data_IF_852606997603
#
_entry.id   IF_852606997603
#
_cell.length_a   1.000
_cell.length_b   1.000
_cell.length_c   1.000
_cell.angle_alpha   90.00
_cell.angle_beta   90.00
_cell.angle_gamma   90.00
#
_symmetry.space_group_name_H-M   'P 1'
#
loop_
_entity.id
_entity.type
_entity.pdbx_description
1 polymer ?
#
# COMPACT_ATOMS: atom_id res chain seq x y z
N UNK A 1 13.98 78.66 -20.49
CA UNK A 1 13.32 79.34 -21.89
C UNK A 1 14.42 78.51 -22.69
N UNK A 2 13.91 78.51 -23.90
CA UNK A 2 14.65 77.69 -24.91
C UNK A 2 15.81 78.38 -25.39
N UNK A 3 16.41 77.90 -26.74
CA UNK A 3 17.09 77.99 -27.69
C UNK A 3 18.21 76.50 -27.49
N UNK A 4 18.61 75.84 -28.42
CA UNK A 4 18.36 75.27 -29.71
C UNK A 4 19.34 75.98 -30.69
N UNK A 5 20.69 75.28 -31.13
CA UNK A 5 21.00 75.38 -32.44
C UNK A 5 22.10 74.75 -32.95
N UNK A 6 22.62 73.86 -32.98
CA UNK A 6 23.20 73.38 -34.35
C UNK A 6 24.09 73.80 -35.12
N UNK A 7 25.23 72.63 -35.76
CA UNK A 7 24.67 71.10 -36.62
C UNK A 7 26.70 70.78 -36.62
N UNK A 8 26.39 69.78 -36.11
CA UNK A 8 27.82 68.59 -37.66
C UNK A 8 27.00 67.64 -37.64
N UNK A 9 26.24 67.71 -38.58
CA UNK A 9 25.73 66.63 -39.51
C UNK A 9 26.97 66.09 -40.29
N UNK A 10 26.97 64.62 -40.54
CA UNK A 10 27.64 63.82 -41.91
C UNK A 10 27.52 62.73 -41.71
N UNK A 11 28.26 61.82 -40.90
CA UNK A 11 28.44 60.35 -40.52
C UNK A 11 27.08 59.63 -40.81
N UNK A 12 25.67 60.01 -40.55
CA UNK A 12 24.76 59.14 -40.52
C UNK A 12 23.75 58.86 -41.62
N UNK A 13 24.12 60.26 -42.63
CA UNK A 13 23.59 59.76 -44.10
C UNK A 13 24.68 59.31 -44.98
N UNK A 14 25.77 59.58 -44.57
CA UNK A 14 26.89 58.23 -45.65
C UNK A 14 26.33 57.18 -45.52
N UNK A 15 26.48 57.00 -44.04
CA UNK A 15 25.83 55.28 -43.58
C UNK A 15 24.95 55.35 -44.48
N UNK A 16 23.78 55.71 -44.39
CA UNK A 16 22.76 55.49 -44.88
C UNK A 16 22.57 55.73 -46.49
N UNK A 17 23.03 56.02 -47.26
CA UNK A 17 23.05 55.89 -48.46
C UNK A 17 24.11 54.56 -48.84
N UNK A 18 24.91 54.21 -48.30
CA UNK A 18 26.06 53.22 -48.16
C UNK A 18 25.37 51.89 -47.84
N UNK A 19 24.60 52.19 -46.89
CA UNK A 19 23.45 51.10 -46.54
C UNK A 19 22.38 50.74 -47.32
N UNK A 20 21.99 51.73 -47.61
CA UNK A 20 20.85 52.13 -49.05
C UNK A 20 21.42 51.26 -50.31
N UNK A 21 22.52 51.51 -50.86
CA UNK A 21 23.22 50.96 -51.92
C UNK A 21 23.72 49.46 -51.84
N UNK A 22 24.42 49.14 -50.60
CA UNK A 22 24.67 48.24 -50.56
C UNK A 22 22.87 46.94 -49.90
N UNK A 23 22.55 48.04 -49.73
CA UNK A 23 20.74 46.82 -49.91
C UNK A 23 20.29 46.97 -51.13
N UNK A 24 20.42 47.73 -51.48
CA UNK A 24 19.88 47.70 -52.88
C UNK A 24 20.56 47.25 -53.99
N UNK A 25 22.26 46.98 -53.65
CA UNK A 25 22.76 45.67 -54.62
C UNK A 25 22.58 44.27 -54.10
N UNK A 26 22.34 43.96 -52.55
CA UNK A 26 21.88 42.83 -52.38
C UNK A 26 20.11 42.31 -52.72
N UNK A 27 19.48 43.62 -53.07
CA UNK A 27 18.00 43.11 -53.62
C UNK A 27 18.17 43.11 -54.81
N UNK A 28 18.91 43.98 -55.20
CA UNK A 28 19.18 43.28 -57.34
C UNK A 28 19.91 41.95 -57.36
N UNK A 29 20.92 41.58 -55.85
CA UNK A 29 21.37 40.88 -56.35
C UNK A 29 20.30 39.32 -56.08
N UNK A 30 19.57 39.61 -55.27
CA UNK A 30 18.33 39.07 -54.81
C UNK A 30 16.99 37.81 -56.00
N UNK A 31 17.17 39.99 -56.75
CA UNK A 31 15.76 39.77 -57.96
C UNK A 31 16.81 38.44 -58.87
N UNK A 32 17.95 38.83 -59.21
CA UNK A 32 18.42 37.80 -60.30
C UNK A 32 18.70 36.13 -59.64
N UNK A 33 17.86 35.21 -60.78
CA UNK A 33 17.58 34.01 -60.06
C UNK A 33 18.94 32.96 -60.02
N UNK A 34 20.01 33.85 -60.54
CA UNK A 34 21.10 33.20 -60.39
C UNK A 34 21.68 33.36 -58.66
N UNK A 35 21.19 33.41 -57.45
CA UNK A 35 21.38 33.75 -56.03
C UNK A 35 20.19 33.12 -55.27
N UNK A 36 18.88 32.50 -56.20
CA UNK A 36 17.84 32.34 -55.21
C UNK A 36 18.07 30.51 -54.98
N UNK A 37 19.90 30.12 -55.07
CA UNK A 37 20.11 29.00 -55.09
C UNK A 37 19.76 28.33 -53.23
N UNK A 38 18.67 27.95 -52.89
CA UNK A 38 18.39 27.74 -51.68
C UNK A 38 19.04 26.29 -51.31
N UNK A 39 19.71 25.94 -52.14
CA UNK A 39 20.67 24.54 -52.20
C UNK A 39 21.61 24.42 -51.14
N UNK A 40 22.02 25.28 -49.97
CA UNK A 40 21.99 25.01 -48.66
C UNK A 40 21.59 25.92 -47.63
N UNK A 41 21.69 25.86 -46.50
CA UNK A 41 21.25 26.28 -45.45
C UNK A 41 21.79 27.96 -44.91
N UNK A 42 23.20 27.40 -45.68
CA UNK A 42 23.99 29.00 -45.35
C UNK A 42 23.80 29.72 -46.12
N UNK A 43 23.46 29.24 -47.10
CA UNK A 43 23.21 30.58 -48.57
C UNK A 43 21.73 31.05 -48.03
N UNK A 44 20.82 30.52 -48.10
CA UNK A 44 19.56 30.20 -47.29
C UNK A 44 19.35 31.71 -46.53
N UNK A 45 19.98 31.34 -45.55
CA UNK A 45 20.10 31.81 -43.96
C UNK A 45 21.02 33.44 -44.02
N UNK A 46 21.37 33.53 -45.08
CA UNK A 46 21.96 35.17 -45.18
C UNK A 46 21.86 36.00 -46.15
N UNK A 47 20.72 34.87 -47.07
CA UNK A 47 19.69 36.04 -47.64
C UNK A 47 18.33 36.43 -46.88
N UNK A 48 18.00 35.36 -45.99
CA UNK A 48 16.95 36.23 -45.03
C UNK A 48 17.52 37.04 -44.01
N UNK A 49 18.55 36.95 -43.89
CA UNK A 49 19.42 38.00 -42.65
C UNK A 49 19.26 39.54 -43.47
N UNK A 50 19.59 39.75 -44.93
CA UNK A 50 19.32 40.93 -44.95
C UNK A 50 17.88 41.20 -45.41
N UNK A 51 17.08 40.36 -45.86
CA UNK A 51 15.76 40.23 -46.35
C UNK A 51 14.93 40.95 -44.59
N UNK A 52 15.27 40.73 -43.59
CA UNK A 52 15.07 41.31 -42.27
C UNK A 52 15.36 42.38 -42.23
N UNK A 53 16.78 42.63 -42.06
CA UNK A 53 17.59 43.70 -41.89
C UNK A 53 17.31 45.18 -42.74
N UNK A 54 16.62 44.77 -44.16
CA UNK A 54 16.06 46.15 -44.73
C UNK A 54 14.44 46.19 -44.60
N UNK A 55 14.14 45.43 -43.83
CA UNK A 55 12.77 45.53 -43.08
C UNK A 55 11.52 45.52 -44.84
N UNK A 56 11.87 45.02 -45.49
CA UNK A 56 10.79 44.58 -46.61
C UNK A 56 9.95 43.11 -46.52
N UNK A 57 8.92 43.39 -46.07
CA UNK A 57 8.26 42.09 -45.65
C UNK A 57 7.38 42.25 -46.83
N UNK A 58 7.63 40.71 -47.72
CA UNK A 58 6.95 40.21 -48.91
C UNK A 58 6.02 39.53 -48.27
N UNK A 59 4.31 39.89 -47.95
CA UNK A 59 3.86 38.55 -47.44
C UNK A 59 3.23 37.73 -48.27
N UNK A 60 3.67 36.49 -47.73
CA UNK A 60 3.11 35.43 -48.10
C UNK A 60 4.79 34.95 -48.76
N UNK A 61 6.08 35.04 -48.85
CA UNK A 61 7.19 34.69 -48.67
C UNK A 61 7.77 34.09 -47.94
N UNK A 62 7.45 34.67 -46.52
CA UNK A 62 7.24 34.14 -45.47
C UNK A 62 7.22 32.73 -44.63
N UNK A 63 5.99 32.60 -45.22
CA UNK A 63 5.24 31.03 -45.04
C UNK A 63 6.14 30.06 -46.28
N UNK A 64 6.35 30.31 -47.41
CA UNK A 64 7.12 29.53 -48.05
C UNK A 64 8.32 29.14 -47.68
N UNK A 65 9.20 30.38 -47.26
CA UNK A 65 10.57 30.41 -46.54
C UNK A 65 10.19 29.88 -44.96
N UNK A 66 9.35 29.45 -44.42
CA UNK A 66 9.58 29.09 -43.13
C UNK A 66 9.62 27.39 -43.59
N UNK A 67 8.09 26.91 -44.26
CA UNK A 67 8.15 25.38 -44.72
C UNK A 67 9.41 25.17 -45.35
N UNK A 68 10.45 25.60 -46.04
CA UNK A 68 11.62 25.45 -46.53
C UNK A 68 12.45 25.41 -45.30
N UNK A 69 12.79 26.15 -44.88
CA UNK A 69 13.89 26.51 -43.47
C UNK A 69 13.73 25.39 -42.56
N UNK A 70 12.32 24.63 -42.41
CA UNK A 70 12.37 23.96 -41.35
C UNK A 70 12.47 22.46 -41.66
N UNK A 71 12.00 22.21 -43.58
CA UNK A 71 12.49 21.09 -43.87
C UNK A 71 13.91 20.51 -43.81
N UNK A 72 14.83 22.04 -43.72
CA UNK A 72 16.46 22.18 -44.47
C UNK A 72 17.41 21.80 -42.82
N UNK A 73 16.18 21.99 -41.50
CA UNK A 73 16.77 22.06 -39.83
C UNK A 73 17.66 20.33 -39.93
N UNK A 74 17.47 19.58 -40.19
CA UNK A 74 18.43 18.40 -39.93
C UNK A 74 19.89 18.50 -40.97
N UNK A 75 19.89 19.14 -41.54
CA UNK A 75 21.21 19.54 -42.36
C UNK A 75 22.12 20.34 -42.10
N UNK A 76 21.12 21.39 -40.78
CA UNK A 76 21.48 22.84 -40.29
C UNK A 76 22.96 22.26 -39.41
N UNK A 77 23.69 23.11 -39.12
CA UNK A 77 24.93 22.82 -38.28
C UNK A 77 24.63 23.99 -36.94
N UNK A 78 24.84 23.65 -35.61
CA UNK A 78 24.43 23.89 -34.73
C UNK A 78 24.28 25.60 -34.53
N UNK A 79 25.15 26.36 -35.10
CA UNK A 79 25.40 27.75 -35.27
C UNK A 79 23.96 28.41 -36.30
N UNK A 80 23.63 27.43 -37.43
CA UNK A 80 22.88 27.49 -38.23
C UNK A 80 21.53 27.88 -37.67
N UNK A 81 20.90 26.92 -36.46
CA UNK A 81 19.75 26.47 -36.29
C UNK A 81 19.93 27.66 -35.18
N UNK A 82 20.72 28.19 -34.29
CA UNK A 82 20.54 29.13 -33.32
C UNK A 82 20.32 30.54 -34.42
N UNK A 83 20.70 30.83 -35.07
CA UNK A 83 20.79 31.83 -35.88
C UNK A 83 18.92 32.01 -36.50
N UNK A 84 19.02 31.06 -37.31
CA UNK A 84 17.63 30.74 -37.56
C UNK A 84 16.38 30.88 -36.24
N UNK A 85 16.70 30.09 -35.06
CA UNK A 85 16.10 30.76 -33.91
C UNK A 85 15.84 32.58 -34.04
N UNK A 86 16.96 33.08 -33.80
CA UNK A 86 17.22 34.38 -33.71
C UNK A 86 16.30 35.34 -34.56
N UNK A 87 16.14 34.59 -35.60
CA UNK A 87 15.73 35.56 -37.24
C UNK A 87 14.00 35.14 -37.02
N UNK A 88 13.84 33.68 -36.44
CA UNK A 88 12.54 33.43 -36.55
C UNK A 88 11.24 34.33 -35.49
N UNK A 89 12.39 34.75 -34.49
CA UNK A 89 11.59 35.87 -33.60
C UNK A 89 10.94 36.80 -34.62
N UNK A 90 11.72 37.63 -35.25
CA UNK A 90 11.72 38.87 -35.59
C UNK A 90 10.44 38.73 -37.04
N UNK A 91 10.40 37.67 -38.08
CA UNK A 91 9.89 37.05 -38.84
C UNK A 91 8.30 36.95 -38.41
N UNK A 92 8.04 36.86 -37.21
CA UNK A 92 6.41 36.36 -36.66
C UNK A 92 6.89 34.79 -36.33
N UNK A 93 7.17 34.35 -36.36
CA UNK A 93 7.77 32.50 -37.10
C UNK A 93 7.03 32.50 -35.52
N UNK A 94 5.98 31.16 -35.30
CA UNK A 94 5.97 30.02 -34.84
C UNK A 94 6.80 29.48 -34.52
N UNK A 95 7.76 29.12 -34.10
CA UNK A 95 8.78 28.69 -33.56
C UNK A 95 7.79 26.81 -33.36
N UNK A 96 8.10 26.12 -34.23
CA UNK A 96 7.64 24.54 -34.38
C UNK A 96 9.03 24.34 -33.39
N UNK A 97 8.35 24.02 -32.13
CA UNK A 97 8.99 23.31 -30.96
C UNK A 97 9.65 21.91 -31.78
N UNK A 98 10.98 21.84 -31.59
CA UNK A 98 12.30 20.92 -32.43
C UNK A 98 11.46 19.57 -32.00
N UNK A 99 10.86 18.66 -33.39
CA UNK A 99 10.36 17.69 -33.17
C UNK A 99 11.74 16.87 -32.89
N UNK A 100 11.82 16.36 -31.75
CA UNK A 100 12.03 15.12 -31.16
C UNK A 100 10.78 14.64 -31.07
N UNK A 101 10.58 13.94 -32.02
CA UNK A 101 9.46 13.16 -31.76
C UNK A 101 9.92 12.07 -30.56
N UNK A 102 9.26 11.76 -29.41
CA UNK A 102 9.40 10.69 -28.80
C UNK A 102 8.30 9.85 -29.99
N UNK A 103 8.82 8.82 -28.99
CA UNK A 103 7.67 7.67 -29.74
C UNK A 103 6.57 8.18 -29.71
N UNK A 104 5.35 7.68 -30.35
CA UNK A 104 4.12 7.43 -30.41
C UNK A 104 3.94 6.51 -28.79
N UNK A 105 3.19 7.33 -28.10
CA UNK A 105 2.97 6.61 -26.70
C UNK A 105 3.77 6.62 -25.49
N UNK A 106 4.27 7.41 -24.61
CA UNK A 106 5.33 6.85 -23.61
C UNK A 106 4.99 5.39 -23.37
N UNK A 107 5.78 4.49 -23.49
CA UNK A 107 5.84 2.96 -23.12
C UNK A 107 5.28 3.18 -21.64
N UNK A 108 4.22 2.34 -21.67
CA UNK A 108 3.46 2.59 -20.39
C UNK A 108 4.09 1.81 -19.23
N UNK A 109 4.95 0.94 -19.26
CA UNK A 109 6.40 0.68 -18.39
C UNK A 109 7.08 1.22 -17.72
N UNK A 110 7.19 2.28 -18.67
CA UNK A 110 8.53 3.24 -18.24
C UNK A 110 7.75 4.52 -17.38
N UNK A 111 6.93 4.66 -18.01
CA UNK A 111 5.88 5.57 -17.18
C UNK A 111 5.75 5.06 -15.73
N UNK A 112 5.07 3.98 -15.65
CA UNK A 112 5.01 3.06 -14.22
C UNK A 112 5.95 3.07 -13.72
N UNK A 113 7.45 2.96 -14.15
CA UNK A 113 8.36 2.56 -12.95
C UNK A 113 8.79 4.06 -13.10
N UNK A 114 8.76 5.35 -13.89
CA UNK A 114 9.16 6.13 -13.37
C UNK A 114 8.33 7.05 -12.31
N UNK A 115 7.10 6.96 -12.26
CA UNK A 115 6.12 7.16 -11.22
C UNK A 115 6.76 6.52 -10.02
N UNK A 116 6.59 5.30 -9.90
CA UNK A 116 7.44 4.58 -8.89
C UNK A 116 8.45 4.69 -8.16
N UNK A 117 9.75 4.66 -9.09
CA UNK A 117 10.19 4.97 -8.39
C UNK A 117 10.86 6.84 -8.07
N UNK A 118 9.71 7.58 -8.52
CA UNK A 118 10.15 8.76 -7.85
C UNK A 118 9.44 8.90 -6.37
N UNK A 119 8.51 8.28 -5.59
CA UNK A 119 7.59 8.26 -4.56
C UNK A 119 8.79 7.23 -4.12
N UNK A 120 9.47 6.39 -4.48
CA UNK A 120 10.63 5.65 -3.65
C UNK A 120 11.68 6.88 -3.39
N UNK A 121 12.30 7.65 -3.87
CA UNK A 121 13.37 8.30 -3.54
C UNK A 121 12.95 9.33 -2.41
N UNK A 122 14.31 9.46 -1.84
CA UNK A 122 14.28 10.12 -0.29
C UNK A 122 14.08 11.39 -0.50
N UNK A 123 13.70 12.40 -1.06
CA UNK A 123 13.32 13.72 -1.76
C UNK A 123 12.16 14.21 -1.52
N UNK A 124 11.95 15.70 -0.89
CA UNK A 124 10.92 16.25 -0.90
C UNK A 124 10.58 16.59 -2.51
N UNK A 125 9.94 15.65 -3.28
CA UNK A 125 9.46 15.82 -4.55
C UNK A 125 8.79 17.43 -4.86
N UNK A 126 9.26 17.93 -5.49
CA UNK A 126 8.61 18.63 -6.36
C UNK A 126 7.75 18.68 -7.17
N UNK A 127 6.66 18.38 -7.15
CA UNK A 127 5.77 17.49 -8.01
C UNK A 127 5.06 18.07 -9.20
N UNK A 128 5.80 19.48 -9.62
CA UNK A 128 5.15 19.78 -10.75
C UNK A 128 6.07 19.90 -11.80
N UNK A 129 6.94 18.88 -12.00
CA UNK A 129 7.34 18.24 -13.40
C UNK A 129 6.86 16.86 -14.10
N UNK A 130 6.02 15.96 -12.82
CA UNK A 130 5.17 14.78 -13.84
C UNK A 130 3.91 15.41 -13.72
N UNK A 131 3.80 15.90 -14.97
CA UNK A 131 1.92 16.22 -14.91
C UNK A 131 1.72 15.25 -15.81
N UNK A 132 1.28 14.02 -15.26
CA UNK A 132 0.60 13.09 -15.45
C UNK A 132 -0.74 13.19 -15.11
N UNK A 133 -1.27 14.56 -16.01
CA UNK A 133 -2.98 14.68 -15.83
C UNK A 133 -3.50 13.91 -16.50
N UNK A 134 -2.77 12.48 -17.22
CA UNK A 134 -3.46 11.12 -17.78
C UNK A 134 -3.69 10.45 -16.88
N UNK A 135 -4.98 10.08 -16.81
CA UNK A 135 -5.34 9.10 -16.00
C UNK A 135 -4.58 7.68 -16.73
N UNK A 136 -4.19 6.45 -16.04
CA UNK A 136 -4.03 5.41 -16.88
C UNK A 136 -5.00 4.72 -17.47
N UNK A 137 -5.39 4.42 -18.79
CA UNK A 137 -6.45 4.44 -19.66
C UNK A 137 -6.58 2.56 -19.76
N UNK A 138 -7.21 2.12 -20.05
CA UNK A 138 -7.27 0.44 -20.45
C UNK A 138 -6.36 -0.06 -20.98
N UNK A 139 -6.30 0.83 -22.65
CA UNK A 139 -4.90 0.58 -23.05
C UNK A 139 -3.66 0.43 -22.72
N UNK A 140 -3.25 0.98 -22.75
CA UNK A 140 -2.31 1.90 -21.16
C UNK A 140 -1.71 0.46 -20.33
N UNK A 141 -3.00 0.01 -19.50
CA UNK A 141 -3.34 -0.96 -18.40
C UNK A 141 -2.52 -2.29 -19.10
N UNK A 142 -3.31 -2.40 -20.55
CA UNK A 142 -2.73 -3.84 -21.53
C UNK A 142 -1.40 -3.85 -21.72
N UNK A 143 -1.29 -2.77 -21.98
CA UNK A 143 0.64 -3.21 -22.40
C UNK A 143 1.86 -3.19 -21.19
N UNK A 144 1.43 -3.31 -19.88
CA UNK A 144 2.28 -3.17 -18.94
C UNK A 144 2.36 -4.71 -19.01
N UNK A 145 3.69 -4.76 -18.66
CA UNK A 145 4.21 -6.44 -18.22
C UNK A 145 4.45 -6.56 -16.58
N UNK A 146 3.86 -7.83 -16.14
CA UNK A 146 4.00 -8.42 -14.96
C UNK A 146 4.52 -7.04 -13.65
N UNK A 147 5.59 -7.51 -13.64
CA UNK A 147 6.05 -6.31 -12.87
C UNK A 147 5.71 -4.69 -12.79
N UNK A 148 5.49 -4.38 -13.56
CA UNK A 148 4.98 -2.90 -13.75
C UNK A 148 3.43 -3.30 -13.59
N UNK A 149 2.56 -4.15 -13.57
CA UNK A 149 0.94 -4.47 -13.12
C UNK A 149 1.39 -4.36 -11.98
N UNK A 150 1.83 -5.02 -11.44
CA UNK A 150 2.14 -5.06 -9.72
C UNK A 150 2.83 -4.02 -9.25
N UNK A 151 3.30 -2.96 -9.77
CA UNK A 151 4.11 -1.68 -9.17
C UNK A 151 2.88 -1.01 -9.06
N UNK A 152 2.13 -0.78 -10.15
CA UNK A 152 0.80 0.11 -10.65
C UNK A 152 -0.62 -0.51 -9.61
N UNK A 153 -0.59 -1.68 -9.27
CA UNK A 153 -1.53 -2.08 -8.45
C UNK A 153 -1.53 -1.56 -6.81
N UNK A 154 0.39 -1.48 -6.36
CA UNK A 154 0.54 -1.28 -4.86
C UNK A 154 0.38 -0.12 -5.02
N UNK A 155 0.66 1.06 -6.24
CA UNK A 155 0.72 2.40 -6.11
C UNK A 155 -1.15 2.98 -5.66
N UNK A 156 -1.78 2.14 -6.60
CA UNK A 156 -3.24 2.59 -6.44
C UNK A 156 -3.93 1.97 -5.30
N UNK A 157 -3.46 0.77 -4.63
CA UNK A 157 -4.01 0.56 -3.68
C UNK A 157 -3.50 1.27 -2.10
N UNK A 158 -2.09 1.09 -2.00
CA UNK A 158 -1.39 1.50 -0.68
C UNK A 158 -2.03 3.04 -0.24
N UNK A 159 -2.38 3.11 1.12
CA UNK A 159 -2.37 4.57 1.38
C UNK A 159 -1.40 5.24 1.70
N UNK A 160 0.09 4.98 1.47
CA UNK A 160 1.54 5.60 1.31
C UNK A 160 1.71 6.76 -0.15
N UNK A 161 0.91 6.38 -0.61
CA UNK A 161 0.96 7.49 -2.14
C UNK A 161 -0.46 8.13 -1.97
N UNK A 162 -0.16 9.24 -3.21
CA UNK A 162 -0.84 10.42 -2.79
C UNK A 162 -2.34 10.19 -3.05
N UNK A 163 -2.92 10.14 -1.96
CA UNK A 163 -4.62 9.94 -1.89
C UNK A 163 -5.50 11.26 -2.81
N UNK A 164 -5.59 11.02 -3.94
CA UNK A 164 -6.29 11.47 -4.79
C UNK A 164 -5.35 11.53 -5.90
N UNK A 165 -4.73 11.18 -6.11
CA UNK A 165 -3.91 11.61 -7.68
C UNK A 165 -4.82 11.19 -8.60
N UNK A 166 -4.73 11.57 -9.94
CA UNK A 166 -5.63 11.59 -11.37
C UNK A 166 -5.34 10.14 -12.00
N UNK A 167 -4.48 9.83 -11.25
CA UNK A 167 -4.15 8.35 -12.28
C UNK A 167 -4.68 7.12 -11.45
N UNK A 168 -5.63 7.43 -10.30
CA UNK A 168 -6.22 6.53 -9.51
C UNK A 168 -7.24 6.61 -9.89
N UNK A 169 -8.21 6.10 -11.09
CA UNK A 169 -9.08 6.27 -11.88
C UNK A 169 -9.86 4.85 -11.08
N UNK A 170 -11.01 4.96 -10.88
CA UNK A 170 -12.09 3.65 -10.64
C UNK A 170 -11.80 2.75 -12.00
N UNK A 171 -11.84 3.33 -13.38
CA UNK A 171 -11.60 2.60 -15.09
C UNK A 171 -10.43 1.84 -15.22
N UNK A 172 -9.26 3.39 -14.54
CA UNK A 172 -8.02 2.00 -14.62
C UNK A 172 -7.96 0.97 -13.64
N UNK A 173 -8.57 0.85 -12.52
CA UNK A 173 -7.85 -0.02 -11.49
C UNK A 173 -8.43 -1.16 -12.18
N UNK A 174 -10.52 -0.92 -12.51
CA UNK A 174 -10.74 -1.96 -13.45
C UNK A 174 -9.90 -2.47 -14.83
N UNK A 175 -9.19 -1.98 -15.36
CA UNK A 175 -8.80 -2.34 -16.33
C UNK A 175 -7.17 -2.84 -15.56
N UNK A 176 -6.55 -2.59 -14.34
CA UNK A 176 -5.55 -3.25 -13.99
C UNK A 176 -6.12 -4.72 -12.87
N UNK A 177 -7.09 -4.64 -12.31
CA UNK A 177 -7.65 -6.11 -11.72
C UNK A 177 -8.03 -6.93 -12.85
N UNK A 178 -8.50 -6.39 -14.20
CA UNK A 178 -8.57 -7.08 -15.11
C UNK A 178 -6.77 -7.95 -15.82
N UNK A 179 -6.30 -7.23 -16.02
CA UNK A 179 -5.06 -7.33 -16.25
C UNK A 179 -4.36 -8.24 -15.28
N UNK A 180 -4.02 -8.06 -14.49
CA UNK A 180 -3.97 -9.05 -12.80
C UNK A 180 -4.70 -10.70 -13.20
N UNK A 181 -5.71 -10.15 -13.53
CA UNK A 181 -6.54 -11.58 -13.39
C UNK A 181 -6.06 -12.39 -14.63
N UNK A 182 -5.96 -11.59 -15.71
CA UNK A 182 -4.89 -12.34 -17.18
C UNK A 182 -3.81 -12.82 -16.78
N UNK A 183 -2.84 -11.73 -15.98
CA UNK A 183 -1.44 -12.63 -15.96
C UNK A 183 -1.41 -13.91 -14.74
N UNK A 184 -2.05 -13.56 -13.66
CA UNK A 184 -2.41 -14.43 -12.96
C UNK A 184 -2.40 -16.31 -13.24
N UNK A 185 -3.47 -16.42 -14.47
CA UNK A 185 -3.96 -17.21 -15.29
C UNK A 185 -3.09 -17.93 -15.92
N UNK A 186 -2.25 -16.53 -16.77
CA UNK A 186 -1.41 -17.56 -17.80
C UNK A 186 0.26 -16.90 -17.54
N UNK A 187 0.41 -15.91 -16.71
CA UNK A 187 1.85 -16.10 -16.87
C UNK A 187 2.58 -17.01 -15.70
N UNK A 188 3.81 -17.25 -15.92
CA UNK A 188 4.53 -18.76 -15.51
C UNK A 188 4.97 -17.67 -14.21
N UNK A 189 5.52 -16.35 -14.35
CA UNK A 189 6.42 -15.34 -13.58
C UNK A 189 5.61 -15.20 -11.63
N UNK A 190 4.08 -15.65 -12.03
CA UNK A 190 3.63 -15.25 -10.23
C UNK A 190 3.72 -16.34 -9.96
N UNK A 191 4.47 -16.54 -8.86
CA UNK A 191 4.83 -17.13 -7.53
C UNK A 191 4.35 -17.15 -6.41
N UNK A 192 4.00 -18.15 -5.46
CA UNK A 192 3.62 -18.37 -4.40
C UNK A 192 3.35 -16.56 -3.17
N UNK A 193 5.21 -16.10 -2.94
CA UNK A 193 4.98 -14.96 -2.90
C UNK A 193 4.09 -14.23 -3.49
N UNK A 194 4.12 -13.58 -4.61
CA UNK A 194 2.74 -13.00 -5.37
C UNK A 194 1.38 -12.96 -4.95
N UNK A 195 1.38 -14.12 -5.34
CA UNK A 195 -0.01 -14.83 -4.65
C UNK A 195 -0.74 -14.30 -3.77
N UNK A 196 0.29 -14.38 -2.48
CA UNK A 196 -0.25 -14.19 -1.11
C UNK A 196 -0.34 -12.73 -1.08
N UNK A 197 0.64 -12.16 -1.60
CA UNK A 197 1.15 -10.35 -1.31
C UNK A 197 -0.84 -10.12 -2.41
N UNK A 198 -1.08 -10.46 -3.11
CA UNK A 198 -2.33 -10.22 -4.05
C UNK A 198 -3.53 -10.38 -2.91
N UNK A 199 -4.03 -11.34 -2.20
CA UNK A 199 -4.61 -12.11 -1.58
C UNK A 199 -4.70 -11.12 -0.66
N UNK A 200 -3.21 -10.58 -0.04
CA UNK A 200 -3.43 -9.73 0.93
C UNK A 200 -4.10 -8.69 0.67
N UNK A 201 -3.63 -8.31 -0.26
CA UNK A 201 -4.40 -6.68 -0.80
C UNK A 201 -6.08 -6.83 -0.68
N UNK A 202 -6.26 -7.78 -1.60
CA UNK A 202 -7.72 -7.97 -1.19
C UNK A 202 -8.68 -8.27 -0.38
N UNK A 203 -7.60 -8.55 0.56
CA UNK A 203 -8.39 -8.55 2.03
C UNK A 203 -8.43 -7.53 2.47
N UNK A 204 -8.18 -6.29 2.10
CA UNK A 204 -7.97 -5.02 2.59
C UNK A 204 -8.92 -4.39 2.66
N UNK A 205 -10.17 -3.67 3.69
CA UNK A 205 -11.40 -3.78 3.66
C UNK A 205 -11.45 -1.85 3.18
N UNK A 206 -10.21 -1.56 3.52
CA UNK A 206 -9.93 -0.12 3.56
C UNK A 206 -9.94 0.25 2.13
N UNK A 207 -10.47 1.36 1.58
CA UNK A 207 -10.36 2.11 0.27
C UNK A 207 -10.62 1.81 -0.73
N UNK A 208 -9.67 2.27 -1.89
CA UNK A 208 -10.62 1.76 -3.37
C UNK A 208 -10.58 0.40 -3.71
N UNK A 209 -9.98 -0.38 -3.62
CA UNK A 209 -11.03 -1.51 -3.39
C UNK A 209 -12.09 -2.08 -3.06
N UNK A 210 -12.55 -1.30 -2.10
CA UNK A 210 -13.85 -1.48 -1.40
C UNK A 210 -14.94 -1.16 -2.78
N UNK A 211 -14.71 -0.10 -3.23
CA UNK A 211 -15.71 -0.29 -4.60
C UNK A 211 -15.47 -0.77 -5.55
N UNK A 212 -14.79 -1.89 -5.69
CA UNK A 212 -14.55 -2.74 -6.97
C UNK A 212 -15.08 -4.57 -6.32
N UNK A 213 -15.62 -4.25 -5.91
CA UNK A 213 -16.28 -5.97 -4.95
C UNK A 213 -16.07 -7.11 -5.89
N UNK A 214 -17.12 -6.76 -6.95
CA UNK A 214 -17.21 -7.88 -7.82
C UNK A 214 -15.63 -8.00 -8.79
N UNK A 215 -14.47 -6.81 -9.32
CA UNK A 215 -14.04 -7.40 -9.63
C UNK A 215 -12.46 -8.20 -9.07
N UNK A 216 -12.74 -7.56 -8.10
CA UNK A 216 -11.75 -7.89 -6.32
C UNK A 216 -11.85 -9.20 -6.88
N UNK A 217 -13.09 -9.91 -6.51
CA UNK A 217 -13.91 -11.24 -6.08
C UNK A 217 -13.36 -12.14 -7.30
N UNK A 218 -14.01 -11.49 -8.73
CA UNK A 218 -13.05 -12.52 -10.13
C UNK A 218 -11.47 -12.67 -10.02
N UNK A 219 -10.92 -11.08 -9.82
CA UNK A 219 -9.05 -11.73 -9.02
C UNK A 219 -8.87 -12.86 -8.22
N UNK A 220 -9.99 -12.67 -6.90
CA UNK A 220 -9.92 -13.62 -5.86
C UNK A 220 -9.53 -14.70 -6.88
N UNK A 221 -10.39 -15.39 -7.35
CA UNK A 221 -11.13 -16.74 -7.95
C UNK A 221 -9.87 -17.29 -8.87
N UNK A 222 -9.28 -16.12 -9.59
CA UNK A 222 -8.16 -16.70 -10.79
C UNK A 222 -6.91 -16.85 -9.24
N UNK A 223 -6.93 -16.22 -8.53
CA UNK A 223 -5.78 -16.54 -7.48
C UNK A 223 -6.17 -17.96 -6.86
N UNK A 224 -6.69 -18.28 -6.38
CA UNK A 224 -7.45 -18.97 -5.62
C UNK A 224 -7.58 -20.17 -6.67
N UNK A 225 -7.50 -20.36 -7.92
CA UNK A 225 -7.38 -20.95 -9.12
C UNK A 225 -5.87 -21.74 -9.81
N UNK A 226 -5.04 -20.49 -9.49
CA UNK A 226 -3.63 -20.52 -9.69
C UNK A 226 -2.74 -21.42 -8.48
N UNK A 227 -3.61 -20.56 -7.58
CA UNK A 227 -3.08 -21.15 -6.13
C UNK A 227 -3.57 -23.11 -6.06
N UNK A 228 -4.16 -23.51 -6.34
CA UNK A 228 -4.80 -24.93 -6.33
C UNK A 228 -3.97 -25.48 -7.56
N UNK A 229 -3.41 -24.75 -8.70
CA UNK A 229 -2.39 -25.78 -9.45
C UNK A 229 -0.79 -26.05 -8.64
N UNK A 230 -0.73 -24.85 -7.92
CA UNK A 230 0.76 -24.98 -7.39
C UNK A 230 0.31 -25.54 -6.02
N UNK A 231 -0.63 -25.99 -5.57
CA UNK A 231 -0.93 -26.12 -3.82
C UNK A 231 0.41 -27.65 -3.90
N UNK A 232 0.10 -28.56 -4.66
CA UNK A 232 1.07 -29.93 -4.10
C UNK A 232 2.57 -29.47 -4.63
N UNK A 233 2.90 -28.44 -4.44
CA UNK A 233 4.14 -28.12 -4.35
C UNK A 233 4.35 -27.45 -3.35
N UNK A 234 3.37 -26.31 -2.91
CA UNK A 234 3.87 -25.41 -1.11
C UNK A 234 4.01 -26.27 -0.15
N UNK A 235 5.13 -25.91 0.81
CA UNK A 235 5.50 -26.25 1.56
C UNK A 235 4.43 -25.36 3.03
N UNK A 236 4.56 -26.91 4.06
CA UNK A 236 3.98 -26.62 5.23
C UNK A 236 3.58 -25.39 5.37
N UNK A 237 4.62 -24.53 5.37
CA UNK A 237 4.93 -22.91 5.95
C UNK A 237 4.01 -21.33 5.03
N UNK A 238 4.13 -22.45 3.94
CA UNK A 238 3.25 -21.58 2.91
C UNK A 238 1.49 -21.97 2.81
N UNK A 239 1.31 -23.28 3.00
CA UNK A 239 0.05 -23.59 3.29
C UNK A 239 -0.29 -22.93 4.33
N UNK A 240 0.53 -22.40 5.85
CA UNK A 240 0.00 -22.08 6.76
C UNK A 240 -0.65 -20.35 6.63
N UNK A 241 1.03 -19.81 6.17
CA UNK A 241 0.68 -18.62 5.64
C UNK A 241 -0.51 -18.28 4.69
N UNK A 242 -1.30 -19.26 4.01
CA UNK A 242 -2.42 -18.24 3.12
C UNK A 242 -3.58 -18.97 3.30
N UNK A 243 -3.81 -20.10 4.37
CA UNK A 243 -5.04 -20.33 4.65
C UNK A 243 -5.73 -19.47 5.67
N UNK A 244 -5.49 -18.61 6.56
CA UNK A 244 -5.93 -17.40 6.99
C UNK A 244 -6.67 -16.37 6.19
N UNK A 245 -5.76 -16.04 5.07
CA UNK A 245 -6.10 -15.30 3.99
C UNK A 245 -7.46 -15.55 2.98
N UNK A 246 -7.20 -17.30 3.19
CA UNK A 246 -8.41 -17.69 2.47
C UNK A 246 -9.74 -17.66 3.32
N UNK A 247 -10.00 -17.34 4.38
CA UNK A 247 -10.90 -17.58 5.45
C UNK A 247 -11.15 -15.86 5.64
N UNK A 248 -11.50 -15.39 4.70
CA UNK A 248 -11.44 -13.69 5.14
C UNK A 248 -12.99 -13.72 5.16
N UNK A 249 -13.93 -12.95 5.69
CA UNK A 249 -15.51 -12.54 5.54
C UNK A 249 -15.89 -11.80 4.47
N UNK A 250 -15.17 -11.85 3.72
CA UNK A 250 -15.17 -10.37 2.79
C UNK A 250 -15.67 -11.32 1.64
N UNK A 251 -15.42 -12.23 1.32
CA UNK A 251 -15.53 -13.42 -0.25
C UNK A 251 -15.71 -14.49 0.14
N UNK A 252 -16.44 -15.06 -0.82
CA UNK A 252 -16.89 -16.69 -0.40
C UNK A 252 -15.73 -17.59 -0.20
N UNK A 253 -16.19 -18.20 0.81
CA UNK A 253 -14.79 -19.14 1.02
C UNK A 253 -14.56 -20.06 -0.09
N UNK A 254 -12.85 -20.59 -0.33
CA UNK A 254 -12.75 -21.53 -1.60
C UNK A 254 -12.59 -23.10 -0.71
N UNK A 255 -13.65 -23.88 -0.64
CA UNK A 255 -13.42 -24.48 0.15
C UNK A 255 -13.09 -25.47 0.03
N UNK A 256 -12.56 -25.89 -1.51
CA UNK A 256 -11.96 -26.92 -2.06
C UNK A 256 -10.56 -26.97 -1.80
N UNK A 257 -10.07 -25.53 -1.98
CA UNK A 257 -8.53 -25.49 -1.74
C UNK A 257 -8.50 -25.23 -0.26
N UNK A 258 -9.16 -24.57 0.76
CA UNK A 258 -9.25 -24.81 1.64
C UNK A 258 -8.89 -26.41 2.82
N UNK A 259 -9.79 -26.83 2.34
CA UNK A 259 -10.15 -28.43 2.57
C UNK A 259 -8.87 -28.83 2.33
N UNK A 260 -8.08 -29.17 1.18
CA UNK A 260 -7.26 -29.68 0.77
C UNK A 260 -6.03 -28.87 1.37
N UNK A 261 -5.78 -27.75 1.51
CA UNK A 261 -4.34 -27.63 2.82
C UNK A 261 -5.09 -28.18 4.32
N UNK A 262 -6.22 -28.32 4.73
CA UNK A 262 -6.50 -28.44 5.55
C UNK A 262 -6.23 -29.73 5.95
N UNK A 263 -6.56 -30.66 5.13
CA UNK A 263 -6.02 -32.42 4.60
C UNK A 263 -4.46 -32.85 4.78
N UNK A 264 -3.90 -31.68 3.73
CA UNK A 264 -2.68 -31.81 4.07
C UNK A 264 -1.71 -31.60 5.28
N UNK A 265 -2.66 -30.93 6.05
CA UNK A 265 -2.10 -30.48 7.31
C UNK A 265 -2.05 -31.52 8.40
N UNK A 266 -3.46 -31.80 8.45
CA UNK A 266 -4.09 -33.21 8.72
C UNK A 266 -2.73 -34.35 8.89
N UNK A 267 -2.39 -34.44 7.35
CA UNK A 267 -1.18 -35.59 7.21
C UNK A 267 0.16 -35.72 7.56
N UNK A 268 0.59 -34.23 7.74
CA UNK A 268 1.66 -33.46 7.70
C UNK A 268 2.90 -34.14 8.97
N UNK A 269 3.88 -34.64 8.87
CA UNK A 269 4.82 -35.12 9.85
C UNK A 269 4.83 -33.43 11.07
N UNK A 270 4.76 -34.10 12.21
CA UNK A 270 5.03 -32.71 13.18
C UNK A 270 6.51 -31.90 12.91
N UNK A 271 7.26 -33.13 12.73
CA UNK A 271 8.55 -32.37 12.19
C UNK A 271 9.08 -31.43 11.17
N UNK A 272 7.80 -31.28 10.13
CA UNK A 272 7.91 -30.82 9.07
C UNK A 272 6.91 -28.32 9.75
N UNK A 273 6.11 -28.87 10.89
CA UNK A 273 5.85 -27.72 11.27
C UNK A 273 6.79 -27.06 12.54
N UNK A 274 7.80 -28.13 13.02
CA UNK A 274 8.51 -27.46 13.65
C UNK A 274 9.80 -25.90 13.12
N UNK A 275 10.13 -26.50 11.49
CA UNK A 275 10.44 -25.24 10.49
C UNK A 275 9.55 -24.24 10.92
N UNK A 276 8.64 -24.00 10.65
CA UNK A 276 7.24 -22.63 10.59
C UNK A 276 7.58 -21.79 11.60
N UNK A 277 7.74 -20.36 11.59
CA UNK A 277 7.78 -19.78 12.60
C UNK A 277 6.78 -19.26 13.57
N UNK A 278 7.03 -18.75 14.55
CA UNK A 278 6.23 -18.78 15.62
C UNK A 278 4.78 -17.79 15.13
N UNK A 279 4.81 -16.63 14.55
CA UNK A 279 4.31 -15.62 13.33
C UNK A 279 3.36 -16.30 12.82
N UNK A 280 3.44 -17.09 12.17
CA UNK A 280 2.39 -18.28 10.76
C UNK A 280 2.10 -19.15 11.96
N UNK A 281 2.24 -19.66 12.44
CA UNK A 281 1.60 -20.72 13.47
C UNK A 281 0.11 -20.12 14.49
N UNK A 282 0.59 -18.23 15.02
CA UNK A 282 -0.53 -18.04 15.73
C UNK A 282 -1.48 -17.89 14.88
N UNK A 283 -0.63 -17.34 13.54
CA UNK A 283 -1.97 -16.44 12.42
C UNK A 283 -2.75 -18.03 12.40
N UNK A 284 -2.56 -18.71 11.76
CA UNK A 284 -3.27 -20.23 11.56
C UNK A 284 -4.30 -20.40 13.08
N UNK A 285 -4.24 -20.38 13.89
CA UNK A 285 -5.19 -20.46 14.69
C UNK A 285 -6.67 -19.70 14.83
N UNK A 286 -6.55 -18.87 14.49
CA UNK A 286 -7.86 -17.83 14.18
C UNK A 286 -8.79 -18.75 13.08
N UNK A 287 -8.60 -19.45 12.46
CA UNK A 287 -8.84 -20.00 11.10
C UNK A 287 -10.53 -20.96 11.72
N UNK A 288 -11.58 -20.14 11.77
CA UNK A 288 -12.32 -21.15 12.17
C UNK A 288 -12.12 -22.20 11.28
N UNK A 289 -11.88 -23.18 9.72
CA UNK A 289 -11.35 -24.14 9.24
C UNK A 289 -10.52 -25.33 10.29
N UNK A 290 -9.97 -24.66 11.04
CA UNK A 290 -8.99 -25.74 11.65
C UNK A 290 -9.91 -27.27 12.00
N UNK A 291 -9.66 -28.09 11.84
CA UNK A 291 -9.46 -29.39 12.52
C UNK A 291 -8.62 -29.21 14.11
N UNK A 292 -9.37 -30.22 14.65
CA UNK A 292 -8.88 -30.46 16.17
C UNK A 292 -7.02 -30.93 15.91
N UNK A 293 -7.50 -32.36 14.95
CA UNK A 293 -5.76 -32.56 15.08
C UNK A 293 -4.84 -31.34 14.60
N UNK A 294 -5.26 -31.12 13.42
CA UNK A 294 -4.28 -29.70 13.33
C UNK A 294 -3.95 -29.29 14.28
N UNK A 295 -4.97 -28.66 15.05
CA UNK A 295 -4.71 -27.67 16.66
C UNK A 295 -3.84 -28.29 16.99
N UNK A 296 -3.50 -29.56 17.45
CA UNK A 296 -3.25 -29.86 18.63
C UNK A 296 -1.38 -30.12 17.80
N UNK A 297 -1.33 -30.18 16.93
CA UNK A 297 0.12 -30.32 15.94
C UNK A 297 0.77 -29.17 16.06
N UNK A 298 -0.44 -27.73 16.16
CA UNK A 298 0.25 -26.69 16.65
C UNK A 298 0.78 -26.55 17.53
N UNK A 299 -0.32 -26.77 18.42
CA UNK A 299 0.30 -25.89 19.62
C UNK A 299 1.17 -27.32 20.49
N UNK A 300 1.58 -28.27 19.89
CA UNK A 300 3.10 -29.12 20.00
C UNK A 300 4.44 -28.45 19.27
N UNK A 301 4.17 -27.61 17.93
CA UNK A 301 5.22 -26.82 17.37
C UNK A 301 5.05 -25.46 18.17
N UNK A 302 4.53 -24.81 18.98
CA UNK A 302 4.80 -24.03 19.69
C UNK A 302 5.54 -24.18 20.42
N UNK A 303 4.71 -25.42 21.34
CA UNK A 303 6.04 -25.94 22.65
C UNK A 303 7.35 -25.91 22.49
N UNK A 304 7.67 -26.85 21.59
CA UNK A 304 9.10 -27.14 21.15
C UNK A 304 9.73 -25.42 21.10
N UNK A 305 11.30 -26.05 21.83
CA UNK A 305 11.93 -24.85 21.53
C UNK A 305 11.98 -23.33 22.48
N UNK A 306 10.83 -23.88 23.51
CA UNK A 306 10.33 -23.08 24.74
C UNK A 306 9.66 -21.33 24.03
N UNK A 307 8.91 -21.85 22.70
CA UNK A 307 8.57 -20.19 21.31
C UNK A 307 7.66 -20.18 22.12
N UNK A 308 6.88 -20.86 23.62
CA UNK A 308 5.48 -20.33 23.95
C UNK A 308 6.24 -19.02 24.93
N UNK A 309 6.91 -19.66 25.87
CA UNK A 309 8.15 -18.57 26.47
C UNK A 309 8.64 -17.43 26.07
N UNK A 310 8.41 -17.24 25.11
CA UNK A 310 8.87 -15.90 24.06
C UNK A 310 8.26 -15.26 23.20
N UNK A 311 6.68 -15.85 23.92
CA UNK A 311 5.54 -15.04 23.53
C UNK A 311 5.26 -13.25 23.81
N UNK A 312 5.39 -12.50 23.32
CA UNK A 312 4.93 -11.00 23.40
C UNK A 312 3.65 -11.24 24.41
N UNK A 313 3.01 -10.25 24.50
CA UNK A 313 1.65 -9.66 25.63
C UNK A 313 0.77 -10.07 24.42
N UNK A 314 0.79 -9.36 23.60
CA UNK A 314 0.19 -9.43 22.14
C UNK A 314 -0.66 -11.16 22.00
N UNK A 315 0.71 -11.78 21.10
CA UNK A 315 0.62 -13.03 21.27
C UNK A 315 0.39 -14.34 22.21
N UNK A 316 0.38 -13.96 23.38
CA UNK A 316 0.04 -14.84 24.49
C UNK A 316 -1.72 -14.69 24.60
N UNK A 317 -1.75 -13.08 24.31
CA UNK A 317 -3.59 -12.92 24.48
C UNK A 317 -4.45 -13.53 23.19
N UNK A 318 -3.55 -13.65 21.91
CA UNK A 318 -3.87 -13.81 21.07
C UNK A 318 -4.08 -15.37 20.76
N UNK A 319 -3.32 -16.32 21.22
CA UNK A 319 -3.08 -17.91 21.54
C UNK A 319 -4.20 -18.11 22.47
N UNK A 320 -4.40 -17.34 23.91
CA UNK A 320 -5.13 -17.83 24.69
C UNK A 320 -6.91 -17.31 24.38
N UNK A 321 -7.12 -16.43 23.27
CA UNK A 321 -8.11 -16.17 23.01
C UNK A 321 -8.65 -17.36 21.82
N UNK A 322 -7.73 -17.77 20.73
CA UNK A 322 -7.99 -18.44 20.14
C UNK A 322 -8.64 -19.83 20.43
N UNK A 323 -7.85 -20.56 21.24
CA UNK A 323 -8.14 -21.80 22.38
C UNK A 323 -8.93 -21.86 22.83
N UNK A 324 -9.22 -20.48 23.80
CA UNK A 324 -10.61 -20.49 24.27
C UNK A 324 -11.97 -20.25 23.34
N UNK A 325 -12.00 -19.92 22.54
CA UNK A 325 -13.03 -19.80 20.96
C UNK A 325 -12.76 -20.91 20.61
N UNK A 326 -12.28 -22.32 20.59
CA UNK A 326 -12.24 -23.23 19.94
C UNK A 326 -12.69 -24.12 21.09
N UNK A 327 -12.09 -24.02 21.90
CA UNK A 327 -13.13 -24.99 23.13
C UNK A 327 -14.40 -24.67 23.65
N UNK A 328 -14.63 -23.51 23.51
CA UNK A 328 -16.31 -22.95 23.31
C UNK A 328 -17.40 -23.54 22.38
N UNK A 329 -16.40 -23.79 20.92
CA UNK A 329 -17.02 -24.25 19.92
C UNK A 329 -16.59 -25.69 19.37
N UNK A 330 -16.34 -26.45 20.61
CA UNK A 330 -16.08 -28.02 20.37
C UNK A 330 -17.27 -28.56 21.75
N UNK A 331 -18.69 -27.86 21.86
CA UNK A 331 -20.12 -28.36 21.98
C UNK A 331 -20.43 -29.13 21.58
N UNK A 332 -19.86 -29.97 20.05
CA UNK A 332 -20.51 -31.07 19.88
C UNK A 332 -19.85 -32.13 19.77
N UNK A 333 -19.87 -33.40 20.42
CA UNK A 333 -19.36 -34.29 20.21
C UNK A 333 -17.93 -34.67 21.09
N UNK A 334 -18.05 -35.26 22.37
CA UNK A 334 -17.43 -36.67 23.01
C UNK A 334 -16.39 -37.28 22.45
N UNK A 335 -15.23 -36.95 21.72
CA UNK A 335 -14.67 -37.50 21.10
C UNK A 335 -12.84 -37.57 20.98
N UNK A 336 -12.39 -36.33 21.76
CA UNK A 336 -11.57 -35.69 22.28
C UNK A 336 -11.18 -36.42 23.40
N UNK A 337 -10.30 -36.96 23.58
CA UNK A 337 -9.87 -37.85 24.75
C UNK A 337 -9.38 -36.42 25.74
N UNK A 338 -9.47 -37.01 27.14
CA UNK A 338 -8.90 -36.37 28.27
C UNK A 338 -6.81 -36.47 27.91
N UNK A 339 -6.71 -34.93 27.99
CA UNK A 339 -5.01 -35.02 27.86
C UNK A 339 -4.76 -34.68 26.39
N UNK A 340 -5.31 -34.37 25.47
CA UNK A 340 -5.39 -34.64 24.09
C UNK A 340 -4.65 -32.93 23.87
N UNK A 341 -4.04 -32.34 24.48
CA UNK A 341 -3.61 -30.67 24.90
C UNK A 341 -2.27 -31.09 25.69
N UNK A 342 -1.37 -31.24 25.54
CA UNK A 342 0.08 -31.20 26.77
C UNK A 342 -0.30 -30.99 27.94
N UNK A 343 -0.40 -31.09 29.36
CA UNK A 343 -0.07 -30.18 30.01
C UNK A 343 0.89 -29.27 30.43
N UNK A 344 2.16 -29.95 29.85
CA UNK A 344 3.03 -28.70 29.67
C UNK A 344 2.80 -27.37 29.27
N UNK A 345 2.34 -27.77 27.76
CA UNK A 345 1.88 -26.54 26.70
C UNK A 345 1.30 -25.53 27.43
N UNK A 346 0.28 -26.08 28.41
CA UNK A 346 -0.59 -25.27 29.52
C UNK A 346 0.37 -24.71 30.18
N UNK A 347 1.09 -25.34 30.72
CA UNK A 347 1.86 -25.06 32.32
C UNK A 347 3.19 -23.84 31.40
N UNK A 348 3.80 -23.69 30.66
CA UNK A 348 4.06 -23.15 29.55
C UNK A 348 3.78 -21.44 29.43
N UNK A 349 2.19 -21.63 28.95
CA UNK A 349 1.19 -20.59 28.42
C UNK A 349 1.02 -19.99 29.75
N UNK A 350 0.38 -20.98 30.72
CA UNK A 350 0.44 -19.89 32.38
C UNK A 350 1.71 -18.84 33.06
N UNK A 351 3.06 -19.80 32.46
CA UNK A 351 3.78 -18.78 33.07
C UNK A 351 4.56 -17.82 32.00
N UNK A 352 3.59 -17.88 30.95
CA UNK A 352 4.26 -17.03 30.11
C UNK A 352 2.89 -15.79 30.52
N UNK A 353 1.76 -16.10 30.27
CA UNK A 353 0.49 -15.43 30.91
C UNK A 353 1.29 -14.45 32.26
N UNK A 354 1.83 -15.58 33.39
CA UNK A 354 1.77 -14.91 34.47
C UNK A 354 3.21 -13.74 34.37
N UNK A 355 3.92 -13.72 33.79
CA UNK A 355 5.55 -12.95 33.09
C UNK A 355 4.41 -11.52 32.64
N UNK A 356 3.36 -11.80 31.89
CA UNK A 356 3.67 -10.63 30.64
C UNK A 356 2.46 -9.95 31.14
N UNK A 357 1.40 -10.26 32.72
CA UNK A 357 0.43 -9.73 33.83
C UNK A 357 0.85 -7.97 33.97
N UNK A 358 2.06 -7.97 34.23
CA UNK A 358 2.83 -6.63 34.28
C UNK A 358 2.26 -5.70 33.16
N UNK A 359 2.37 -6.01 32.48
CA UNK A 359 2.15 -5.48 31.11
C UNK A 359 0.59 -5.14 31.10
N UNK A 360 -0.07 -5.93 31.27
CA UNK A 360 -1.50 -5.70 30.85
C UNK A 360 -2.09 -4.47 31.21
N UNK A 361 -3.59 -4.09 30.75
CA UNK A 361 -4.31 -3.45 31.39
C UNK A 361 -5.39 -3.86 31.74
N UNK A 362 -6.25 -3.42 32.47
CA UNK A 362 -7.67 -3.85 33.41
C UNK A 362 -7.98 -4.73 32.29
N UNK A 363 -8.65 -4.46 31.43
CA UNK A 363 -9.00 -5.24 30.29
C UNK A 363 -9.01 -6.51 29.70
N UNK A 364 -7.51 -6.27 29.96
CA UNK A 364 -6.69 -7.38 29.46
C UNK A 364 -6.55 -8.54 30.69
N UNK A 365 -6.51 -8.18 31.70
CA UNK A 365 -6.58 -9.39 32.49
C UNK A 365 -7.65 -9.70 32.82
N UNK A 366 -8.76 -9.00 32.75
CA UNK A 366 -10.38 -9.42 32.56
C UNK A 366 -10.59 -10.19 31.55
N UNK A 367 -9.95 -10.23 30.54
CA UNK A 367 -9.99 -10.88 28.97
C UNK A 367 -9.17 -12.37 29.48
N UNK A 368 -8.11 -12.25 30.09
CA UNK A 368 -7.39 -13.97 30.42
C UNK A 368 -8.09 -14.45 31.24
N UNK A 369 -8.47 -13.78 32.60
CA UNK A 369 -9.42 -14.31 33.47
C UNK A 369 -10.76 -15.48 32.71
N UNK A 370 -11.47 -14.35 32.68
CA UNK A 370 -12.42 -14.83 31.43
C UNK A 370 -12.30 -16.10 30.63
N UNK A 371 -10.59 -16.32 29.90
CA UNK A 371 -10.38 -17.11 29.29
C UNK A 371 -10.00 -18.23 29.92
N UNK A 372 -9.56 -17.99 30.88
CA UNK A 372 -8.78 -19.30 32.09
C UNK A 372 -10.27 -20.15 32.40
N UNK A 373 -11.04 -19.27 33.21
CA UNK A 373 -12.23 -20.18 32.73
C UNK A 373 -13.34 -20.73 31.91
N UNK A 374 -12.97 -20.85 30.97
CA UNK A 374 -13.25 -21.24 29.29
C UNK A 374 -12.09 -22.55 30.17
N UNK A 375 -11.39 -22.58 29.66
CA UNK A 375 -10.39 -23.20 30.01
C UNK A 375 -10.23 -24.45 30.91
N UNK A 376 -10.63 -24.46 32.84
CA UNK A 376 -11.05 -24.72 33.49
C UNK A 376 -12.19 -25.58 33.40
N UNK A 377 -13.38 -24.83 32.72
CA UNK A 377 -14.57 -25.62 32.44
C UNK A 377 -14.48 -26.85 31.15
N UNK A 378 -13.17 -26.70 30.29
CA UNK A 378 -13.30 -27.76 29.64
C UNK A 378 -12.27 -28.61 29.77
N UNK A 379 -13.08 -29.82 30.08
CA UNK A 379 -12.11 -30.99 30.54
C UNK A 379 -10.67 -31.43 30.08
N UNK A 380 -10.69 -31.17 29.29
CA UNK A 380 -9.39 -31.35 28.05
C UNK A 380 -7.90 -30.03 28.57
N UNK A 381 -8.04 -29.47 29.51
CA UNK A 381 -7.03 -28.45 29.61
C UNK A 381 -7.04 -28.70 31.21
N UNK A 382 -5.60 -28.93 32.01
CA UNK A 382 -5.20 -28.58 33.04
C UNK A 382 -5.82 -27.51 34.24
N UNK A 383 -6.44 -27.29 35.67
CA UNK A 383 -6.09 -26.72 35.98
C UNK A 383 -5.22 -25.26 36.15
N UNK A 384 -5.96 -23.87 35.62
CA UNK A 384 -5.06 -22.79 35.80
C UNK A 384 -4.71 -22.98 37.49
N UNK A 385 -3.05 -22.05 37.61
CA UNK A 385 -2.30 -21.93 39.02
C UNK A 385 -3.16 -20.74 39.53
N UNK A 386 -3.27 -21.13 40.76
CA UNK A 386 -4.17 -19.99 41.82
C UNK A 386 -3.14 -18.84 41.72
N UNK A 387 -1.85 -19.52 41.97
CA UNK A 387 -0.62 -17.66 41.95
C UNK A 387 -1.56 -17.05 41.00
N UNK A 388 -1.35 -17.33 39.82
CA UNK A 388 -1.74 -16.66 38.06
C UNK A 388 -2.94 -16.42 38.19
N UNK A 389 -4.13 -16.57 38.71
CA UNK A 389 -5.31 -16.03 38.97
C UNK A 389 -5.32 -14.92 40.49
N UNK A 390 -4.98 -15.29 40.81
CA UNK A 390 -4.87 -14.66 41.97
C UNK A 390 -4.05 -13.12 41.45
N UNK A 391 -2.78 -12.61 40.91
CA UNK A 391 -2.04 -12.10 40.32
C UNK A 391 -2.74 -11.08 39.48
N UNK A 392 -3.67 -12.03 38.75
CA UNK A 392 -4.47 -11.23 37.64
C UNK A 392 -5.47 -10.51 38.00
N UNK A 393 -6.05 -10.70 39.21
CA UNK A 393 -7.12 -10.33 40.23
C UNK A 393 -6.94 -8.98 40.67
N UNK A 394 -5.52 -9.14 41.70
CA UNK A 394 -5.17 -8.03 41.96
C UNK A 394 -4.40 -6.64 41.20
N UNK A 395 -3.91 -6.97 40.04
CA UNK A 395 -3.49 -6.39 39.07
C UNK A 395 -4.82 -5.70 38.34
N UNK A 396 -5.75 -6.17 38.13
CA UNK A 396 -7.18 -5.56 37.35
C UNK A 396 -7.45 -4.45 38.22
N UNK A 397 -7.71 -4.76 39.65
CA UNK A 397 -8.09 -3.90 40.80
C UNK A 397 -7.37 -2.73 40.72
N UNK A 398 -5.60 -3.08 40.61
CA UNK A 398 -4.80 -2.13 40.65
C UNK A 398 -4.68 -1.30 39.57
N UNK A 399 -5.45 -1.78 38.45
CA UNK A 399 -5.27 -0.76 37.47
C UNK A 399 -6.20 -0.08 36.76
N UNK A 400 -7.40 -0.58 37.41
CA UNK A 400 -8.45 0.17 37.64
C UNK A 400 -8.73 1.11 38.77
N UNK A 401 -8.21 1.15 39.67
CA UNK A 401 -7.67 2.38 40.66
C UNK A 401 -6.84 3.11 40.14
N UNK A 402 -5.88 3.28 39.35
CA UNK A 402 -4.98 3.73 38.48
C UNK A 402 -5.27 4.77 36.93
N UNK A 403 -6.62 4.09 36.93
CA UNK A 403 -7.34 4.43 35.74
C UNK A 403 -8.34 5.66 36.32
N UNK A 404 -8.82 5.13 37.44
CA UNK A 404 -9.79 6.30 38.13
C UNK A 404 -8.72 7.39 38.38
N UNK A 405 -7.80 7.26 39.39
CA UNK A 405 -6.67 8.14 40.06
C UNK A 405 -6.30 9.16 38.67
N UNK A 406 -5.68 8.69 37.80
CA UNK A 406 -5.39 8.94 36.37
C UNK A 406 -5.91 9.95 35.64
N UNK A 407 -7.62 9.58 36.17
CA UNK A 407 -8.92 10.48 34.63
C UNK A 407 -8.65 9.79 33.48
N UNK A 408 -9.80 9.87 33.32
CA UNK A 408 -10.30 9.72 31.89
C UNK A 408 -10.42 11.48 30.47
N UNK A 409 -9.69 11.25 29.54
CA UNK A 409 -10.05 12.01 28.59
C UNK A 409 -10.90 11.95 27.32
N UNK A 410 -12.01 10.78 27.75
CA UNK A 410 -13.06 10.43 26.76
C UNK A 410 -14.11 9.76 27.72
N UNK A 411 -15.33 9.84 27.45
CA UNK A 411 -16.52 8.93 27.95
C UNK A 411 -16.40 7.72 27.59
N UNK A 412 -16.14 7.46 26.61
CA UNK A 412 -15.61 5.87 25.68
C UNK A 412 -15.06 5.17 26.65
N UNK A 413 -14.06 5.56 27.31
CA UNK A 413 -12.78 5.22 27.94
C UNK A 413 -13.47 4.63 29.39
N UNK A 414 -14.05 5.14 29.40
CA UNK A 414 -15.07 5.34 31.41
C UNK A 414 -16.21 4.11 31.19
N UNK A 415 -16.41 4.14 30.05
CA UNK A 415 -17.53 3.05 29.56
C UNK A 415 -17.47 1.64 29.29
N UNK A 416 -15.95 1.63 28.90
CA UNK A 416 -15.32 0.75 28.51
C UNK A 416 -14.87 0.09 29.70
N UNK A 417 -14.26 0.95 30.67
CA UNK A 417 -14.02 0.51 31.97
C UNK A 417 -14.88 -0.39 32.70
N UNK A 418 -16.05 0.54 32.73
CA UNK A 418 -17.46 0.14 33.21
C UNK A 418 -17.88 -1.66 32.84
N UNK A 419 -17.62 -1.61 31.80
CA UNK A 419 -18.13 -2.57 31.42
C UNK A 419 -17.29 -4.02 31.81
N UNK A 420 -15.69 -3.58 31.93
CA UNK A 420 -14.25 -4.45 32.01
C UNK A 420 -14.63 -4.61 33.28
N UNK A 421 -15.58 -3.67 34.58
CA UNK A 421 -15.17 -4.11 36.24
C UNK A 421 -16.45 -5.02 35.75
N UNK A 422 -18.13 -4.77 35.48
CA UNK A 422 -18.79 -5.61 35.61
C UNK A 422 -18.54 -7.20 35.08
N UNK A 423 -17.66 -7.45 34.15
CA UNK A 423 -17.59 -8.79 33.96
C UNK A 423 -16.47 -9.64 34.65
N UNK A 424 -15.80 -8.61 35.52
CA UNK A 424 -15.06 -8.99 36.35
C UNK A 424 -15.93 -9.48 37.47
N UNK A 425 -16.73 -8.50 38.07
CA UNK A 425 -17.55 -9.29 38.72
C UNK A 425 -18.28 -10.13 38.90
N UNK A 426 -18.96 -10.55 37.26
CA UNK A 426 -19.45 -11.46 36.84
C UNK A 426 -18.53 -12.82 37.14
N UNK A 427 -17.51 -12.80 36.93
CA UNK A 427 -16.56 -14.02 36.40
C UNK A 427 -15.93 -14.28 38.05
N UNK A 428 -16.09 -13.15 39.29
CA UNK A 428 -16.29 -13.78 40.39
C UNK A 428 -17.43 -14.19 41.15
N UNK A 429 -18.39 -13.80 40.68
CA UNK A 429 -19.63 -14.38 41.10
C UNK A 429 -19.56 -15.65 40.97
N UNK A 430 -19.15 -16.26 39.82
CA UNK A 430 -19.26 -17.62 39.67
C UNK A 430 -18.26 -18.69 40.41
N UNK A 431 -17.10 -17.59 40.96
CA UNK A 431 -16.83 -18.53 41.80
C UNK A 431 -16.21 -19.92 41.22
N UNK A 432 -15.63 -20.19 40.15
CA UNK A 432 -14.90 -21.33 39.06
C UNK A 432 -13.59 -21.40 39.46
N UNK A 433 -12.67 -20.34 39.17
CA UNK A 433 -11.55 -20.47 39.35
C UNK A 433 -10.59 -19.67 40.94
N UNK A 434 -11.71 -18.46 41.84
CA UNK A 434 -11.18 -17.89 43.02
C UNK A 434 -12.31 -17.76 43.24
N UNK A 435 -12.54 -18.34 44.93
CA UNK A 435 -13.59 -17.89 45.91
C UNK A 435 -13.41 -16.72 46.07
N UNK A 436 -15.12 -15.84 46.02
CA UNK A 436 -15.45 -14.74 46.06
C UNK A 436 -15.04 -14.04 47.74
N UNK A 437 -14.39 -13.19 47.71
CA UNK A 437 -14.25 -12.63 48.84
C UNK A 437 -14.88 -11.85 49.43
N UNK A 438 -15.61 -10.82 50.25
CA UNK A 438 -16.07 -9.79 50.44
C UNK A 438 -15.31 -8.77 50.74
N UNK A 439 -14.29 -8.75 50.48
CA UNK A 439 -13.51 -7.38 50.35
C UNK A 439 -13.14 -7.16 48.94
N UNK A 440 -13.75 -8.40 48.00
CA UNK A 440 -13.57 -7.81 46.48
C UNK A 440 -14.72 -7.50 46.26
N UNK A 441 -15.97 -7.62 47.11
CA UNK A 441 -17.36 -6.70 46.64
C UNK A 441 -17.20 -5.53 46.74
N UNK A 442 -16.76 -5.23 47.59
CA UNK A 442 -16.56 -3.66 48.33
C UNK A 442 -15.25 -3.13 47.42
N UNK A 443 -14.36 -3.64 46.95
CA UNK A 443 -13.38 -2.83 46.24
C UNK A 443 -14.07 -2.71 45.05
N UNK A 444 -15.30 -3.99 44.51
CA UNK A 444 -15.83 -3.49 43.14
C UNK A 444 -16.84 -2.15 43.05
N UNK A 445 -17.45 -2.26 44.12
CA UNK A 445 -18.60 -0.97 44.44
C UNK A 445 -17.47 0.17 44.58
N UNK A 446 -16.75 0.59 45.12
CA UNK A 446 -15.74 1.50 45.20
C UNK A 446 -15.46 1.90 44.32
N UNK A 447 -14.82 0.96 43.12
CA UNK A 447 -14.02 1.57 42.18
C UNK A 447 -15.52 1.88 41.35
N UNK A 448 -16.52 1.07 40.95
CA UNK A 448 -17.57 1.49 40.25
C UNK A 448 -18.55 2.76 40.28
N UNK A 449 -18.29 3.46 41.80
CA UNK A 449 -18.68 4.26 42.15
C UNK A 449 -17.74 5.63 41.87
N UNK A 450 -16.05 5.29 41.66
CA UNK A 450 -15.59 5.64 41.14
C UNK A 450 -15.30 6.68 39.75
N UNK A 451 -15.21 5.14 39.01
CA UNK A 451 -15.94 5.39 37.19
C UNK A 451 -17.55 5.90 36.77
N UNK A 452 -18.34 5.58 37.59
CA UNK A 452 -19.48 6.56 37.60
C UNK A 452 -19.48 8.25 37.55
N UNK A 453 -18.51 8.52 39.02
CA UNK A 453 -17.98 9.99 38.99
C UNK A 453 -17.28 10.49 38.10
N UNK A 454 -16.37 9.59 37.54
CA UNK A 454 -15.80 10.48 36.55
C UNK A 454 -16.22 10.29 34.93
N UNK A 455 -17.37 9.49 34.67
CA UNK A 455 -18.09 9.74 33.85
C UNK A 455 -19.46 11.21 33.53
N UNK A 456 -19.56 10.90 34.56
CA UNK A 456 -20.35 12.33 35.07
C UNK A 456 -19.81 13.79 35.35
N UNK A 457 -18.33 13.50 35.28
CA UNK A 457 -17.24 14.94 35.24
C UNK A 457 -16.85 14.92 33.59
N UNK A 458 -16.88 14.04 33.01
CA UNK A 458 -16.64 14.06 31.35
C UNK A 458 -18.06 14.49 30.72
N UNK A 459 -18.80 14.01 30.63
CA UNK A 459 -20.20 14.05 30.21
C UNK A 459 -20.55 15.61 30.67
#
# INVERSE_FOLDING_TARGET
MLAVSRFVCCEHTYQRVVDRVHVSRCHHQLISSRYWECSTPSKALATLSVLVRSRTFIDRLDKAATGALDAMVPSMTRNERALLRKLSAFLGLRCATVCERPPLVPNPNVVVITLYSAFMGEGPLTLTELNLNDSFSSDCVSQLNVTCTLMLFEMMTSSTFLPGASWRSDDGLNSLLARLRHDVMHDGAIDFRTLKWIIERLNGTSGVLGRQQVECARLLKACVKRLNDILPHLSMSECLLILPLLDSPLYERPFIVCSDIVRRLAVCDELEMYGVETSTLLGVLACGSLDWTVLLKICRALQRDLRVGDLSKRESLFLLSALTARLSACDAARSVREGDIEEKFCEELFVQLYVNVKHMTAAECVEVLGGLEVMYVSSVISAPPSDLVEKLRKKAFFNFQQDITRGHTKAEQVEHALESLQRLEELLKRCLLLPILERDMRTIMDLRAGLVRELKRIG
#
